data_IF_658168192710
#
_entry.id   IF_658168192710
#
_cell.length_a   1.000
_cell.length_b   1.000
_cell.length_c   1.000
_cell.angle_alpha   90.00
_cell.angle_beta   90.00
_cell.angle_gamma   90.00
#
_symmetry.space_group_name_H-M   'P 1'
#
loop_
_entity.id
_entity.type
_entity.pdbx_description
1 polymer ?
#
# COMPACT_ATOMS: atom_id res chain seq x y z
N UNK A 1 1.15 -25.18 5.63
CA UNK A 1 0.21 -24.10 6.00
C UNK A 1 1.65 -22.96 5.93
N UNK A 2 2.55 -23.18 6.39
CA UNK A 2 3.77 -21.77 6.35
C UNK A 2 3.84 -21.33 5.23
N UNK A 3 4.03 -22.30 4.40
CA UNK A 3 4.23 -22.28 2.74
C UNK A 3 3.54 -21.77 2.27
N UNK A 4 2.06 -21.82 2.02
CA UNK A 4 0.61 -21.59 1.40
C UNK A 4 0.75 -20.04 1.76
N UNK A 5 1.42 -19.48 3.13
CA UNK A 5 1.04 -18.38 3.93
C UNK A 5 2.06 -17.46 3.01
N UNK A 6 3.16 -17.93 3.35
CA UNK A 6 4.30 -17.67 2.32
C UNK A 6 4.08 -16.89 1.10
N UNK A 7 3.90 -18.40 0.12
CA UNK A 7 3.01 -17.59 -1.46
C UNK A 7 2.36 -16.72 -1.38
N UNK A 8 1.34 -16.75 -0.32
CA UNK A 8 -0.14 -15.72 -0.54
C UNK A 8 0.57 -14.44 -0.23
N UNK A 9 1.65 -14.32 0.86
CA UNK A 9 2.27 -13.10 1.40
C UNK A 9 2.73 -12.24 0.06
N UNK A 10 3.83 -13.17 -0.66
CA UNK A 10 4.21 -12.96 -2.06
C UNK A 10 3.66 -12.46 -2.98
N UNK A 11 2.75 -13.29 -2.90
CA UNK A 11 1.79 -12.54 -4.63
C UNK A 11 0.93 -11.16 -3.91
N UNK A 12 0.42 -11.18 -2.81
CA UNK A 12 -0.03 -9.56 -2.10
C UNK A 12 0.48 -8.75 -1.59
N UNK A 13 2.15 -8.80 -2.47
CA UNK A 13 3.62 -7.64 -2.15
C UNK A 13 3.53 -7.18 -3.21
N UNK A 14 3.40 -8.15 -4.43
CA UNK A 14 3.91 -7.81 -5.92
C UNK A 14 2.40 -7.15 -6.39
N UNK A 15 0.88 -7.19 -5.53
CA UNK A 15 -0.38 -6.57 -5.85
C UNK A 15 -0.14 -5.77 -5.79
N UNK A 16 0.03 -5.19 -3.95
CA UNK A 16 0.73 -4.30 -3.35
C UNK A 16 1.33 -3.19 -3.96
N UNK A 17 2.37 -3.47 -4.97
CA UNK A 17 3.28 -2.36 -5.40
C UNK A 17 3.22 -2.10 -6.74
N UNK A 18 2.23 -2.69 -7.47
CA UNK A 18 1.29 -2.77 -8.62
C UNK A 18 0.20 -2.07 -8.20
N UNK A 19 -0.26 -1.97 -7.20
CA UNK A 19 -2.17 -0.97 -7.20
C UNK A 19 -1.52 -0.29 -6.47
N UNK A 20 -0.41 0.48 -5.53
CA UNK A 20 0.08 1.65 -5.16
C UNK A 20 0.66 1.93 -6.26
N UNK A 21 1.22 1.74 -7.37
CA UNK A 21 1.55 2.18 -8.66
C UNK A 21 0.78 3.10 -9.53
N UNK A 22 -0.77 1.60 -9.68
CA UNK A 22 -1.48 2.46 -10.52
C UNK A 22 -2.50 3.54 -9.95
N UNK A 23 -2.67 3.41 -8.41
CA UNK A 23 -3.41 4.50 -7.74
C UNK A 23 -2.97 6.16 -8.05
N UNK A 24 -1.21 5.67 -8.30
CA UNK A 24 -0.50 7.10 -8.03
C UNK A 24 -0.55 7.41 -9.57
N UNK A 25 -0.59 6.77 -10.82
CA UNK A 25 -0.90 6.84 -12.00
C UNK A 25 -2.30 7.34 -12.34
N UNK A 26 -3.10 6.94 -11.75
CA UNK A 26 -4.82 6.91 -11.87
C UNK A 26 -4.81 8.56 -10.96
N UNK A 27 -4.09 9.08 -9.98
CA UNK A 27 -4.21 10.13 -9.80
C UNK A 27 -3.77 11.30 -10.59
N UNK A 28 -2.39 11.06 -11.03
CA UNK A 28 -1.85 11.70 -11.55
C UNK A 28 -2.61 12.18 -12.97
N UNK A 29 -3.33 11.11 -13.50
CA UNK A 29 -4.24 11.25 -14.58
C UNK A 29 -5.46 12.61 -14.41
N UNK A 30 -5.90 12.41 -13.28
CA UNK A 30 -6.92 13.64 -13.05
C UNK A 30 -6.22 15.26 -12.92
N UNK A 31 -5.13 15.20 -12.56
CA UNK A 31 -4.02 16.25 -12.40
C UNK A 31 -3.60 17.11 -13.85
N UNK A 32 -3.57 16.07 -14.31
CA UNK A 32 -3.34 16.31 -16.05
C UNK A 32 -4.42 16.71 -16.62
N UNK A 33 -5.48 16.10 -16.36
CA UNK A 33 -7.21 16.42 -16.86
C UNK A 33 -7.71 17.51 -15.75
N UNK A 34 -7.07 18.23 -15.29
CA UNK A 34 -6.99 19.27 -14.31
C UNK A 34 -8.80 18.81 -13.78
N UNK A 35 -9.15 17.92 -13.20
CA UNK A 35 -10.34 16.95 -13.32
C UNK A 35 -10.66 16.92 -11.39
N UNK A 36 -11.51 16.91 -10.94
CA UNK A 36 -11.47 16.25 -9.64
C UNK A 36 -11.61 15.09 -9.51
N UNK A 37 -11.74 14.36 -8.29
CA UNK A 37 -11.15 12.81 -8.06
C UNK A 37 -12.65 12.69 -7.90
N UNK A 38 -13.05 11.55 -9.09
CA UNK A 38 -14.52 10.82 -8.33
C UNK A 38 -14.72 9.46 -7.84
N UNK A 39 -15.64 9.41 -7.95
CA UNK A 39 -15.87 7.65 -7.23
C UNK A 39 -16.11 6.31 -7.83
N UNK A 40 -15.06 6.39 -8.71
CA UNK A 40 -14.36 5.48 -9.60
C UNK A 40 -12.57 5.40 -9.25
N UNK A 41 -12.11 6.80 -8.66
CA UNK A 41 -11.15 6.69 -8.16
C UNK A 41 -11.33 6.18 -6.21
N UNK A 42 -12.09 6.67 -5.85
CA UNK A 42 -12.11 6.19 -4.35
C UNK A 42 -12.97 4.69 -4.41
N UNK A 43 -13.31 4.16 -5.47
CA UNK A 43 -13.16 2.34 -5.63
C UNK A 43 -12.06 2.04 -5.74
N UNK A 44 -11.28 2.47 -6.31
CA UNK A 44 -9.77 2.34 -6.84
C UNK A 44 -9.11 1.87 -5.61
N UNK A 45 -8.97 3.01 -4.91
CA UNK A 45 -8.01 3.45 -3.54
C UNK A 45 -8.99 2.54 -2.03
N UNK A 46 -10.30 2.29 -2.11
CA UNK A 46 -10.80 1.00 -1.36
C UNK A 46 -10.17 -0.46 -1.63
N UNK A 47 -10.19 -0.75 -3.16
CA UNK A 47 -9.56 -2.01 -3.46
C UNK A 47 -7.95 -2.34 -3.41
N UNK A 48 -7.43 -1.29 -3.49
CA UNK A 48 -5.86 -1.04 -3.11
C UNK A 48 -5.85 -1.43 -1.53
N UNK A 49 -6.66 -0.18 -0.60
CA UNK A 49 -6.62 -0.53 1.06
C UNK A 49 -6.73 -2.01 1.23
N UNK A 50 -7.39 -2.79 0.47
CA UNK A 50 -8.43 -3.89 0.98
C UNK A 50 -6.83 -4.79 0.70
N UNK A 51 -6.60 -4.70 -0.70
CA UNK A 51 -4.67 -5.56 -0.33
C UNK A 51 -4.05 -5.42 0.73
N UNK A 52 -3.47 -4.28 0.99
CA UNK A 52 -3.03 -3.97 2.23
C UNK A 52 -3.29 -4.54 3.45
N UNK A 53 -4.78 -4.33 4.16
CA UNK A 53 -5.34 -4.94 4.95
C UNK A 53 -4.66 -6.42 4.98
N UNK A 54 -4.78 -6.88 3.75
CA UNK A 54 -4.77 -8.63 3.61
C UNK A 54 -3.61 -9.08 3.84
N UNK A 55 -2.39 -8.42 3.15
CA UNK A 55 -1.21 -8.37 2.94
C UNK A 55 -0.92 -8.32 4.69
N UNK A 56 -1.39 -7.12 5.35
CA UNK A 56 -0.70 -6.81 6.88
C UNK A 56 -1.63 -8.29 7.89
N UNK A 57 -2.22 -8.67 7.69
CA UNK A 57 -3.34 -9.85 7.67
C UNK A 57 -1.65 -11.10 8.03
N UNK A 58 -1.85 -11.61 6.64
CA UNK A 58 -0.55 -12.33 6.15
C UNK A 58 0.52 -12.91 7.16
N UNK A 59 1.17 -10.78 7.18
CA UNK A 59 2.03 -10.84 7.70
C UNK A 59 2.24 -11.00 8.93
N UNK A 60 1.40 -10.77 9.91
CA UNK A 60 0.76 -11.22 11.30
C UNK A 60 1.22 -12.48 11.40
N UNK A 61 0.12 -12.71 10.63
CA UNK A 61 -0.02 -14.55 10.87
C UNK A 61 1.44 -15.76 10.56
N UNK A 62 2.03 -15.25 9.71
CA UNK A 62 3.58 -15.11 9.46
C UNK A 62 4.51 -15.32 10.36
N UNK A 63 4.23 -14.15 11.04
CA UNK A 63 5.08 -13.72 12.41
C UNK A 63 4.83 -14.52 13.63
N UNK A 64 3.56 -14.90 13.78
CA UNK A 64 2.95 -15.54 14.90
C UNK A 64 3.56 -16.97 14.30
N UNK A 65 3.77 -17.35 13.08
CA UNK A 65 4.13 -18.77 12.72
C UNK A 65 5.78 -18.53 13.01
N UNK A 66 6.03 -17.86 13.11
CA UNK A 66 7.85 -17.83 13.62
C UNK A 66 8.67 -17.82 12.40
N UNK A 67 7.69 -17.01 11.01
CA UNK A 67 8.48 -16.61 10.32
C UNK A 67 8.53 -15.03 10.05
N UNK A 68 10.14 -14.70 10.70
CA UNK A 68 10.19 -13.40 11.13
C UNK A 68 10.96 -12.57 9.64
N UNK A 69 10.80 -11.62 9.00
CA UNK A 69 11.46 -10.75 8.21
C UNK A 69 12.79 -10.38 8.35
N UNK A 70 13.50 -10.93 7.54
CA UNK A 70 15.42 -10.40 7.61
C UNK A 70 15.29 -9.47 8.47
N UNK A 71 14.81 -7.77 7.70
CA UNK A 71 15.24 -6.93 8.43
C UNK A 71 14.24 -6.57 9.74
N UNK A 72 13.58 -7.85 10.10
CA UNK A 72 13.38 -7.47 11.63
C UNK A 72 12.20 -6.01 11.45
N UNK A 73 12.88 -5.32 12.74
CA UNK A 73 11.69 -3.56 12.79
C UNK A 73 11.57 -2.79 11.79
N UNK A 74 12.28 -2.69 11.05
CA UNK A 74 12.21 -1.72 9.15
C UNK A 74 11.53 -2.21 8.58
N UNK A 75 11.19 -3.48 8.35
CA UNK A 75 10.08 -4.04 7.51
C UNK A 75 8.46 -3.95 8.51
N UNK A 76 8.66 -4.05 9.79
CA UNK A 76 7.14 -3.70 9.96
C UNK A 76 7.37 -2.25 10.35
N UNK A 77 7.81 -1.26 10.33
CA UNK A 77 7.67 -0.12 9.78
C UNK A 77 6.99 0.53 8.72
N UNK A 78 7.78 -0.35 7.43
CA UNK A 78 7.31 0.12 6.02
C UNK A 78 6.10 -0.35 6.26
N UNK A 79 5.37 -1.98 6.79
CA UNK A 79 4.11 -2.36 6.63
C UNK A 79 2.96 -1.60 7.20
N UNK A 80 3.14 -0.90 8.67
CA UNK A 80 2.38 0.15 9.22
C UNK A 80 2.14 0.81 8.14
N UNK A 81 3.15 1.94 8.10
CA UNK A 81 3.23 2.94 7.44
C UNK A 81 1.95 2.91 5.76
N UNK A 82 2.46 1.69 5.30
CA UNK A 82 1.96 1.56 4.00
C UNK A 82 0.54 1.22 4.41
N UNK A 83 0.14 0.30 5.42
CA UNK A 83 -1.73 0.16 5.64
C UNK A 83 -2.18 1.94 5.65
N UNK A 84 -1.22 2.65 6.80
CA UNK A 84 -2.13 3.68 7.60
C UNK A 84 -2.14 5.10 6.37
N UNK A 85 -1.00 5.20 5.01
CA UNK A 85 -1.17 6.48 4.41
C UNK A 85 -1.98 6.72 3.45
N UNK A 86 -3.34 5.74 3.06
CA UNK A 86 -4.09 6.44 2.16
C UNK A 86 -5.14 6.73 2.97
N UNK A 87 -5.55 5.91 4.38
CA UNK A 87 -6.45 6.41 5.35
C UNK A 87 -6.37 7.29 6.05
N UNK A 88 -4.68 8.17 6.29
CA UNK A 88 -4.52 9.61 7.26
C UNK A 88 -5.04 10.32 5.93
N UNK A 89 -4.50 9.96 4.60
CA UNK A 89 -4.59 11.36 3.45
C UNK A 89 -6.10 11.34 3.30
N UNK A 90 -6.90 10.28 3.66
CA UNK A 90 -8.88 10.99 3.09
C UNK A 90 -9.05 11.50 4.76
N UNK A 91 -8.60 11.18 5.69
CA UNK A 91 -9.19 12.14 6.81
C UNK A 91 -8.26 13.70 6.91
N UNK A 92 -7.25 13.60 6.29
CA UNK A 92 -6.13 15.27 6.02
C UNK A 92 -7.11 15.94 4.91
N UNK A 93 -7.50 14.81 4.17
CA UNK A 93 -8.36 15.91 2.89
C UNK A 93 -9.86 16.06 3.11
N UNK A 94 -10.44 15.30 4.10
CA UNK A 94 -11.86 14.96 4.70
C UNK A 94 -12.61 15.13 2.99
N UNK A 95 -12.04 13.95 2.64
CA UNK A 95 -12.85 13.74 1.45
C UNK A 95 -13.09 14.48 0.04
N UNK A 96 -12.67 15.99 0.19
CA UNK A 96 -12.41 16.92 -0.77
C UNK A 96 -12.11 16.11 -2.29
N UNK A 97 -12.28 16.43 -2.86
CA UNK A 97 -12.03 17.07 -4.59
C UNK A 97 -11.17 17.86 -5.34
N UNK A 98 -10.92 19.22 -4.95
CA UNK A 98 -10.62 20.12 -5.78
C UNK A 98 -9.18 19.97 -5.90
N UNK A 99 -8.76 20.84 -7.21
CA UNK A 99 -7.39 20.62 -7.68
C UNK A 99 -6.09 20.18 -6.89
N UNK A 100 -6.21 20.73 -5.55
CA UNK A 100 -5.52 20.76 -4.52
C UNK A 100 -5.35 19.78 -3.72
N UNK A 101 -6.56 18.65 -3.69
CA UNK A 101 -6.35 17.21 -3.37
C UNK A 101 -6.10 16.52 -4.08
N UNK A 102 -6.67 16.89 -5.03
CA UNK A 102 -5.59 15.84 -6.60
C UNK A 102 -4.30 15.66 -6.44
N UNK A 103 -3.42 16.71 -6.22
CA UNK A 103 -2.05 16.88 -5.96
C UNK A 103 -1.58 16.43 -4.96
N UNK A 104 -2.46 16.21 -4.11
CA UNK A 104 -1.84 15.79 -2.30
C UNK A 104 -1.98 14.12 -2.46
N UNK A 105 -3.15 13.62 -3.05
CA UNK A 105 -3.31 12.40 -3.45
C UNK A 105 -1.92 11.70 -4.34
N UNK A 106 -1.78 12.21 -5.03
CA UNK A 106 -1.06 11.96 -6.14
C UNK A 106 0.44 11.84 -5.49
N UNK A 107 1.30 13.15 -5.01
CA UNK A 107 2.33 13.43 -4.15
C UNK A 107 2.60 12.28 -2.97
N UNK A 108 1.22 11.73 -2.42
CA UNK A 108 0.94 10.85 -1.26
C UNK A 108 1.01 9.53 -1.81
N UNK A 109 0.14 9.34 -3.01
CA UNK A 109 0.34 8.28 -3.57
C UNK A 109 1.63 7.25 -4.24
N UNK A 110 2.30 8.78 -4.46
CA UNK A 110 3.66 7.91 -5.40
C UNK A 110 4.52 8.01 -4.15
N UNK A 111 4.41 8.51 -2.91
CA UNK A 111 4.98 8.24 -1.50
C UNK A 111 4.90 6.93 -0.93
N UNK A 112 3.62 6.48 -1.25
CA UNK A 112 3.57 5.10 -0.82
C UNK A 112 3.63 4.01 -1.49
N UNK A 113 4.08 3.93 -2.93
CA UNK A 113 4.50 3.33 -4.00
C UNK A 113 5.37 3.29 -3.38
N UNK A 114 6.86 3.99 -3.35
CA UNK A 114 8.15 4.16 -2.33
C UNK A 114 8.25 3.84 -1.38
N UNK A 115 7.43 3.35 -0.52
CA UNK A 115 7.34 2.73 0.82
C UNK A 115 7.15 1.62 0.45
N UNK A 116 5.69 0.94 -0.42
CA UNK A 116 5.65 -0.31 -0.59
C UNK A 116 6.78 -1.31 -1.12
N UNK A 117 7.62 -0.67 -2.23
CA UNK A 117 8.58 -0.99 -2.77
C UNK A 117 10.18 -1.04 -1.43
N UNK A 118 10.11 -0.51 -0.60
CA UNK A 118 10.72 -0.44 0.73
C UNK A 118 10.23 -2.25 1.40
N UNK A 119 9.17 -1.94 1.81
CA UNK A 119 8.58 -3.02 2.19
C UNK A 119 8.50 -4.24 1.57
N UNK A 120 8.36 -4.61 0.40
CA UNK A 120 9.12 -5.78 -0.49
C UNK A 120 10.65 -6.08 -0.17
N UNK A 121 11.68 -5.21 -0.20
CA UNK A 121 13.27 -5.34 -0.71
C UNK A 121 13.54 -5.93 1.34
N UNK A 122 12.67 -5.39 1.93
CA UNK A 122 12.89 -5.82 3.60
C UNK A 122 12.53 -6.89 4.04
N UNK A 123 11.34 -7.10 3.61
CA UNK A 123 10.48 -8.66 4.12
C UNK A 123 10.74 -9.76 3.62
N UNK A 124 12.05 -9.69 3.02
CA UNK A 124 13.02 -11.35 2.69
C UNK A 124 12.58 -11.81 3.46
N UNK A 125 12.17 -13.05 3.84
CA UNK A 125 12.45 -13.90 4.92
C UNK A 125 13.56 -14.82 4.47
N UNK A 126 14.71 -15.05 5.48
CA UNK A 126 15.68 -16.28 4.82
C UNK A 126 15.30 -17.21 5.37
N UNK A 127 15.74 -18.04 3.90
CA UNK A 127 15.89 -19.53 4.02
C UNK A 127 16.49 -20.28 5.45
N UNK A 128 16.25 -21.60 6.20
CA UNK A 128 17.32 -21.97 6.67
C UNK A 128 18.12 -22.30 5.93
#
# INVERSE_FOLDING_TARGET
>A
MISALLATHNILSNASAIFSLLITLFAASYLLRRSELGGDFWGAVIIGQGIFVLQTVVGILLAIGGAVAARGVVHYLYGVLVLMIWPATYLYTGGQTSQREVIIWTAVSAFLFGLTLRAVNTGNIPLP
#
